data_IF_746823919994
#
_entry.id   IF_746823919994
#
_cell.length_a   1.000
_cell.length_b   1.000
_cell.length_c   1.000
_cell.angle_alpha   90.00
_cell.angle_beta   90.00
_cell.angle_gamma   90.00
#
_symmetry.space_group_name_H-M   'P 1'
#
loop_
_entity.id
_entity.type
_entity.pdbx_description
1 polymer ?
#
# COMPACT_ATOMS: atom_id res chain seq x y z
N UNK A 1 26.02 -1.29 -8.01
CA UNK A 1 24.88 -2.00 -7.93
C UNK A 1 24.14 -0.59 -8.71
N UNK A 2 23.46 -1.10 -10.25
CA UNK A 2 22.56 -0.10 -11.03
C UNK A 2 21.10 -0.71 -11.00
N UNK A 3 20.66 -0.65 -9.21
CA UNK A 3 19.05 -1.49 -9.39
C UNK A 3 18.25 -0.12 -8.03
N UNK A 4 17.10 -0.46 -7.97
CA UNK A 4 16.52 1.11 -7.31
C UNK A 4 15.15 -0.35 -6.68
N UNK A 5 14.29 0.10 -5.42
CA UNK A 5 13.50 -0.42 -4.94
C UNK A 5 12.45 0.94 -4.81
N UNK A 6 10.98 0.19 -5.22
CA UNK A 6 10.00 0.73 -5.32
C UNK A 6 9.10 0.36 -4.38
N UNK A 7 8.03 0.90 -3.05
CA UNK A 7 7.72 0.26 -2.34
C UNK A 7 6.26 0.97 -2.24
N UNK A 8 5.15 0.25 -2.47
CA UNK A 8 3.83 0.29 -1.74
C UNK A 8 4.12 0.99 -0.42
N UNK A 9 2.43 1.68 -0.09
CA UNK A 9 2.85 2.27 1.68
C UNK A 9 1.85 1.17 2.58
N UNK A 10 0.77 1.10 2.29
CA UNK A 10 -0.38 0.06 2.49
C UNK A 10 -0.51 -1.25 2.35
N UNK A 11 -0.49 -1.88 3.28
CA UNK A 11 -0.66 -3.60 3.13
C UNK A 11 1.47 -3.73 2.55
N UNK A 12 1.75 -2.75 2.28
CA UNK A 12 3.38 -3.41 2.13
C UNK A 12 4.14 -2.75 3.33
N UNK A 13 4.17 -1.72 3.51
CA UNK A 13 5.15 -1.46 4.61
C UNK A 13 3.90 -1.06 6.34
N UNK A 14 3.17 -0.78 5.91
CA UNK A 14 2.30 -0.41 7.06
C UNK A 14 0.80 -0.74 7.04
N UNK A 15 0.65 -1.79 8.16
CA UNK A 15 -0.65 -2.65 8.58
C UNK A 15 -2.23 -1.56 8.48
N UNK A 16 -2.81 -1.43 7.18
CA UNK A 16 -3.56 -0.66 7.28
C UNK A 16 -4.97 -1.29 7.03
N UNK A 17 -5.13 -2.36 6.05
CA UNK A 17 -5.67 -3.01 5.67
C UNK A 17 -6.72 -3.73 7.26
N UNK A 18 -5.76 -4.56 7.90
CA UNK A 18 -6.43 -5.07 9.20
C UNK A 18 -7.78 -3.99 10.05
N UNK A 19 -7.05 -2.47 10.15
CA UNK A 19 -7.63 -1.75 10.51
C UNK A 19 -8.95 -1.26 9.90
N UNK A 20 -8.81 -1.01 8.90
CA UNK A 20 -10.30 -0.70 8.07
C UNK A 20 -10.91 -1.57 7.92
N UNK A 21 -10.66 -3.24 7.78
CA UNK A 21 -11.39 -3.98 8.02
C UNK A 21 -12.14 -4.42 9.05
N UNK A 22 -11.32 -3.77 10.33
CA UNK A 22 -12.20 -3.91 11.69
C UNK A 22 -13.09 -2.69 11.46
N UNK A 23 -13.23 -1.84 11.04
CA UNK A 23 -13.79 -0.10 10.63
C UNK A 23 -14.56 -0.67 10.43
N UNK A 24 -14.87 -1.13 8.95
CA UNK A 24 -15.85 -1.54 8.53
C UNK A 24 -16.78 -2.79 8.82
N UNK A 25 -16.00 -3.76 9.28
CA UNK A 25 -17.02 -5.03 10.53
C UNK A 25 -17.88 -4.26 11.43
N UNK A 26 -17.28 -2.90 12.51
CA UNK A 26 -18.33 -2.49 13.32
C UNK A 26 -19.17 -1.36 12.45
N UNK A 27 -19.04 -0.76 11.55
CA UNK A 27 -20.02 0.03 11.01
C UNK A 27 -21.12 -0.92 10.24
N UNK A 28 -20.57 -2.27 9.97
CA UNK A 28 -21.83 -3.17 9.47
C UNK A 28 -22.48 -4.05 10.92
N UNK A 29 -21.65 -4.12 11.60
CA UNK A 29 -23.11 -4.36 12.96
C UNK A 29 -24.01 -3.32 13.33
N UNK A 30 -23.41 -2.16 13.09
CA UNK A 30 -24.39 -0.82 13.88
C UNK A 30 -25.03 -0.59 12.44
N UNK A 31 -25.06 -0.67 11.14
CA UNK A 31 -25.93 -0.78 9.84
C UNK A 31 -25.83 -1.99 8.91
N UNK A 32 -26.50 -2.76 9.18
CA UNK A 32 -26.50 -4.10 8.43
C UNK A 32 -27.08 -3.98 7.25
N UNK A 33 -25.77 -4.50 6.13
CA UNK A 33 -26.10 -4.74 4.75
C UNK A 33 -26.86 -6.28 4.32
N UNK A 34 -26.58 -7.12 5.54
CA UNK A 34 -26.93 -8.03 5.12
C UNK A 34 -26.36 -9.39 4.16
N UNK A 35 -24.64 -8.78 4.00
CA UNK A 35 -23.50 -8.83 3.37
C UNK A 35 -22.56 -9.74 3.85
N UNK A 36 -22.49 -11.09 4.18
CA UNK A 36 -21.90 -11.85 4.60
C UNK A 36 -20.58 -11.47 4.60
N UNK A 37 -19.39 -11.21 5.67
CA UNK A 37 -18.13 -11.20 5.35
C UNK A 37 -17.56 -9.83 4.48
N UNK A 38 -18.88 -8.88 5.20
CA UNK A 38 -19.18 -7.66 4.14
C UNK A 38 -17.43 -6.68 4.11
N UNK A 39 -16.93 -6.25 5.02
CA UNK A 39 -15.98 -5.82 5.33
C UNK A 39 -14.43 -6.48 4.41
N UNK A 40 -14.87 -7.96 4.20
CA UNK A 40 -13.85 -8.34 3.10
C UNK A 40 -14.23 -8.41 1.61
N UNK A 41 -15.73 -8.05 1.28
CA UNK A 41 -16.32 -8.21 0.15
C UNK A 41 -15.98 -6.40 -0.71
N UNK A 42 -15.96 -5.55 0.53
CA UNK A 42 -15.62 -4.35 -0.08
C UNK A 42 -14.29 -3.86 -0.34
N UNK A 43 -13.16 -4.84 0.12
CA UNK A 43 -11.86 -4.36 -0.20
C UNK A 43 -11.67 -3.90 -1.76
N UNK A 44 -10.55 -3.12 -1.93
CA UNK A 44 -10.65 -2.43 -3.10
C UNK A 44 -11.47 -1.31 -4.09
N UNK A 45 -12.55 -1.46 -3.05
CA UNK A 45 -13.98 -0.10 -4.07
C UNK A 45 -13.17 1.04 -2.92
N UNK A 46 -13.82 1.97 -4.17
CA UNK A 46 -14.55 3.26 -3.23
C UNK A 46 -14.77 3.27 -2.10
N UNK A 47 -14.75 4.70 -1.47
CA UNK A 47 -16.04 4.93 -0.54
C UNK A 47 -17.38 5.65 -1.22
N UNK A 48 -17.48 6.16 -1.89
CA UNK A 48 -18.13 6.27 -2.88
C UNK A 48 -19.60 5.04 -3.07
N UNK A 49 -18.42 4.14 -4.08
CA UNK A 49 -19.29 3.02 -4.06
C UNK A 49 -19.77 2.05 -3.03
N UNK A 50 -19.25 2.40 -2.12
CA UNK A 50 -19.65 1.26 -0.89
C UNK A 50 -20.56 2.37 -0.29
N UNK A 51 -20.64 3.19 0.20
CA UNK A 51 -21.77 4.41 0.15
C UNK A 51 -23.16 4.07 -0.53
N UNK A 52 -22.50 4.09 -1.60
CA UNK A 52 -24.48 4.06 -2.83
C UNK A 52 -24.55 2.78 -2.55
N UNK A 53 -24.02 1.63 -3.02
CA UNK A 53 -24.44 0.44 -3.19
C UNK A 53 -24.83 0.24 -1.67
N UNK A 54 -24.74 0.04 -0.84
CA UNK A 54 -24.45 -0.61 0.63
C UNK A 54 -25.40 -0.02 1.67
N UNK A 55 -25.47 1.90 1.79
CA UNK A 55 -26.15 2.33 2.76
C UNK A 55 -26.93 3.76 1.63
N UNK A 56 -28.31 2.85 1.10
CA UNK A 56 -29.02 4.27 -0.02
C UNK A 56 -29.27 5.36 1.25
N UNK A 57 -29.55 4.98 2.61
CA UNK A 57 -29.85 6.39 3.46
C UNK A 57 -29.12 7.29 3.51
N UNK A 58 -29.00 9.02 2.83
CA UNK A 58 -28.58 9.53 3.57
C UNK A 58 -28.18 10.20 4.82
N UNK A 59 -29.27 9.54 5.31
CA UNK A 59 -28.47 10.00 7.18
C UNK A 59 -27.29 8.88 7.73
N UNK A 60 -27.78 7.82 7.33
CA UNK A 60 -26.77 6.58 7.63
C UNK A 60 -24.91 6.78 6.71
N UNK A 61 -25.51 7.56 5.67
CA UNK A 61 -24.42 8.24 5.10
C UNK A 61 -23.30 8.93 5.72
N UNK A 62 -23.97 10.30 6.05
CA UNK A 62 -23.76 10.98 7.08
C UNK A 62 -22.60 10.98 8.06
N UNK A 63 -23.68 9.42 8.98
CA UNK A 63 -23.26 9.18 10.21
C UNK A 63 -21.68 8.04 10.06
N UNK A 64 -21.68 7.71 8.72
CA UNK A 64 -20.46 6.34 8.67
C UNK A 64 -19.57 7.49 8.23
N UNK A 65 -19.74 8.39 7.52
CA UNK A 65 -18.74 9.35 7.01
C UNK A 65 -18.03 9.94 8.31
N UNK A 66 -19.07 10.83 9.12
CA UNK A 66 -18.30 10.89 10.86
C UNK A 66 -17.29 10.12 11.52
N UNK A 67 -17.85 8.90 11.24
CA UNK A 67 -17.35 7.55 11.70
C UNK A 67 -15.77 7.24 11.31
N UNK A 68 -16.03 7.64 9.96
CA UNK A 68 -14.79 6.99 8.94
C UNK A 68 -14.00 8.43 9.31
N UNK A 69 -14.05 9.68 9.43
CA UNK A 69 -12.95 10.84 9.67
C UNK A 69 -12.55 10.52 10.74
N UNK A 70 -13.53 10.26 12.12
CA UNK A 70 -12.92 10.09 13.05
C UNK A 70 -12.26 8.82 13.17
N UNK A 71 -12.24 7.59 13.10
CA UNK A 71 -11.56 6.41 12.71
C UNK A 71 -9.96 7.02 12.17
N UNK A 72 -10.44 7.95 10.88
CA UNK A 72 -8.76 8.13 10.15
C UNK A 72 -7.99 9.16 11.36
N UNK A 73 -8.71 10.09 12.02
CA UNK A 73 -8.26 11.11 12.97
C UNK A 73 -7.16 9.95 14.25
N UNK A 74 -7.85 9.39 14.76
CA UNK A 74 -7.37 8.43 15.58
C UNK A 74 -6.72 6.97 15.50
N UNK A 75 -6.44 6.60 13.95
CA UNK A 75 -6.15 5.85 13.62
C UNK A 75 -4.31 5.63 13.64
N UNK A 76 -3.89 4.54 14.65
CA UNK A 76 -2.70 4.27 14.67
C UNK A 76 -1.70 3.50 13.78
N UNK A 77 -1.22 3.86 12.88
CA UNK A 77 -0.08 2.97 12.16
C UNK A 77 0.58 2.21 12.56
N UNK A 78 0.65 1.17 11.87
CA UNK A 78 1.64 -0.08 12.32
C UNK A 78 2.23 -0.64 11.44
N UNK A 79 3.59 -0.31 11.39
CA UNK A 79 4.50 -0.77 10.54
C UNK A 79 4.84 -2.36 10.74
N UNK A 80 4.73 -2.86 9.59
CA UNK A 80 4.54 -4.21 9.39
C UNK A 80 6.56 -4.96 10.30
N UNK A 81 6.33 -5.50 10.78
CA UNK A 81 7.56 -6.74 11.29
C UNK A 81 8.52 -7.09 10.09
N UNK A 82 9.70 -6.52 10.45
CA UNK A 82 10.89 -6.69 9.70
C UNK A 82 11.09 -5.92 8.39
N UNK A 83 10.18 -4.86 8.24
CA UNK A 83 10.27 -3.31 7.40
C UNK A 83 11.26 -2.50 7.69
N UNK A 84 11.10 -2.29 8.78
CA UNK A 84 12.72 -1.23 9.53
C UNK A 84 13.91 -1.48 8.83
N UNK A 85 13.80 -3.16 9.43
CA UNK A 85 15.62 -3.78 9.38
C UNK A 85 15.64 -3.62 7.96
N UNK A 86 14.74 -4.10 6.65
CA UNK A 86 14.64 -4.50 5.85
C UNK A 86 15.27 -2.99 4.63
N UNK A 87 14.50 -1.96 5.07
CA UNK A 87 14.86 -0.51 4.95
C UNK A 87 15.98 0.10 5.19
N UNK A 88 16.55 -0.15 6.67
CA UNK A 88 17.92 -0.41 7.04
C UNK A 88 19.07 -0.81 6.35
N UNK A 89 18.71 -1.77 6.09
CA UNK A 89 19.72 -2.71 5.12
C UNK A 89 19.63 -2.39 3.58
N UNK A 90 19.02 -2.15 3.11
CA UNK A 90 19.15 -1.23 1.75
C UNK A 90 19.95 0.22 1.37
N UNK A 91 19.47 1.27 2.76
CA UNK A 91 20.70 2.22 2.77
C UNK A 91 21.62 2.21 3.38
N UNK A 92 22.15 1.38 4.26
CA UNK A 92 23.77 0.91 3.95
C UNK A 92 24.40 0.34 3.14
N UNK A 93 23.61 -0.38 2.28
CA UNK A 93 24.15 -0.77 1.20
C UNK A 93 24.08 0.29 0.11
N UNK A 94 23.25 1.36 -0.06
CA UNK A 94 23.30 2.44 -0.97
C UNK A 94 22.54 2.38 -1.92
N UNK A 95 21.34 1.28 -1.89
CA UNK A 95 20.69 1.40 -2.70
C UNK A 95 19.52 2.17 -2.52
N UNK A 96 19.25 2.83 -3.68
CA UNK A 96 18.50 3.92 -3.67
C UNK A 96 17.01 3.45 -3.47
N UNK A 97 16.29 3.55 -2.66
CA UNK A 97 14.24 3.32 -2.43
C UNK A 97 13.73 5.10 -2.82
N UNK A 98 12.69 4.64 -3.25
CA UNK A 98 11.28 5.48 -3.51
C UNK A 98 10.39 4.88 -2.35
N UNK A 99 9.33 5.25 -1.92
CA UNK A 99 7.85 5.45 -1.66
C UNK A 99 7.00 5.45 -2.43
N UNK A 100 5.92 4.79 -3.14
CA UNK A 100 5.09 5.15 -3.87
C UNK A 100 4.04 4.67 -3.67
N UNK A 101 3.21 5.60 -3.18
CA UNK A 101 2.05 5.38 -2.62
C UNK A 101 0.50 6.30 -3.03
N UNK A 102 -0.76 5.62 -3.03
CA UNK A 102 -1.63 6.12 -3.42
C UNK A 102 -2.84 6.80 -2.40
N UNK A 103 -1.98 6.58 -1.52
CA UNK A 103 -2.08 8.15 -0.17
C UNK A 103 -1.45 9.28 -0.96
N UNK A 104 -2.61 10.31 -0.15
CA UNK A 104 -2.81 11.49 -0.18
C UNK A 104 -1.68 12.20 0.70
N UNK A 105 -0.89 13.73 0.70
CA UNK A 105 -0.20 14.11 1.48
C UNK A 105 -0.63 14.55 3.16
N UNK A 106 -2.43 14.35 2.88
CA UNK A 106 -2.70 14.27 4.34
C UNK A 106 -1.96 13.06 5.07
N UNK A 107 -3.17 12.01 4.83
CA UNK A 107 -2.27 10.42 5.15
C UNK A 107 -1.15 10.67 5.45
N UNK A 108 0.15 11.16 4.39
CA UNK A 108 1.75 10.63 5.00
C UNK A 108 1.97 11.75 5.98
N UNK A 109 1.25 12.80 6.34
CA UNK A 109 1.80 13.83 7.53
C UNK A 109 0.94 12.97 8.75
N UNK A 110 -0.19 12.54 8.98
CA UNK A 110 -0.33 11.88 10.06
C UNK A 110 0.26 10.46 10.17
N UNK A 111 0.97 9.68 9.07
CA UNK A 111 1.90 8.84 9.62
C UNK A 111 3.38 9.31 10.19
N UNK A 112 3.75 10.40 9.63
CA UNK A 112 4.89 10.97 9.63
C UNK A 112 5.33 11.80 11.63
N UNK A 113 3.87 12.04 11.66
CA UNK A 113 3.66 12.33 13.32
C UNK A 113 3.81 11.17 13.94
N UNK A 114 3.59 10.34 13.39
CA UNK A 114 3.56 9.08 14.69
C UNK A 114 4.69 8.32 14.24
N UNK A 115 5.29 8.13 13.18
CA UNK A 115 6.77 7.40 13.04
C UNK A 115 7.41 9.02 12.34
N UNK A 116 8.21 9.74 13.19
CA UNK A 116 8.96 11.10 12.71
C UNK A 116 10.09 10.71 11.19
N UNK A 117 10.81 9.65 11.95
CA UNK A 117 12.28 9.15 11.68
C UNK A 117 11.83 8.21 10.10
N UNK A 118 10.56 7.26 9.81
CA UNK A 118 10.18 6.65 8.52
C UNK A 118 10.35 7.40 7.08
N UNK A 119 10.39 8.53 6.86
CA UNK A 119 10.63 9.26 5.60
C UNK A 119 12.05 9.51 5.33
N UNK A 120 12.72 9.52 6.61
CA UNK A 120 14.17 9.18 6.08
C UNK A 120 14.92 8.31 5.33
N UNK A 121 13.98 6.65 5.43
CA UNK A 121 14.62 5.29 4.96
C UNK A 121 14.46 5.71 3.11
N UNK A 122 13.85 6.66 2.63
CA UNK A 122 13.27 6.97 0.85
C UNK A 122 13.98 8.06 0.76
N UNK A 123 14.93 8.29 -0.58
CA UNK A 123 15.29 9.03 -1.37
C UNK A 123 14.42 10.18 -1.96
N UNK A 124 13.29 9.10 -2.24
CA UNK A 124 11.97 9.56 -3.20
C UNK A 124 11.04 9.58 -2.35
N UNK A 125 9.93 10.36 -2.67
CA UNK A 125 8.23 9.47 -2.06
C UNK A 125 7.30 10.31 -2.83
N UNK A 126 6.90 9.47 -3.45
CA UNK A 126 5.42 9.84 -4.71
C UNK A 126 4.31 9.69 -4.21
N UNK A 127 3.35 11.06 -3.65
CA UNK A 127 2.06 10.47 -3.41
C UNK A 127 1.14 10.29 -4.42
N UNK A 128 -0.31 10.36 -4.23
CA UNK A 128 -1.25 10.41 -5.17
C UNK A 128 -1.98 11.79 -5.48
N UNK A 129 -1.76 12.18 -4.86
CA UNK A 129 -1.54 13.47 -5.36
C UNK A 129 -0.29 14.24 -6.64
N UNK A 130 0.61 13.57 -6.25
CA UNK A 130 1.79 13.65 -7.47
C UNK A 130 1.61 13.22 -8.45
N UNK A 131 0.56 12.43 -8.96
CA UNK A 131 0.07 11.73 -10.46
C UNK A 131 -1.05 11.97 -10.96
N UNK A 132 -1.21 12.14 -12.15
CA UNK A 132 -2.04 12.41 -12.94
C UNK A 132 -3.26 11.02 -13.46
N UNK A 133 -2.56 9.48 -13.37
CA UNK A 133 -3.57 8.68 -12.83
C UNK A 133 -3.08 7.59 -12.16
N UNK A 134 -3.69 7.03 -10.98
CA UNK A 134 -3.69 6.69 -10.24
C UNK A 134 -3.40 4.91 -10.71
N UNK A 135 -2.90 3.63 -10.01
CA UNK A 135 -2.36 2.46 -9.74
C UNK A 135 -4.03 1.89 -10.50
N UNK A 136 -4.14 0.99 -11.60
CA UNK A 136 -3.68 0.43 -12.18
C UNK A 136 -2.32 1.30 -13.31
N UNK A 137 -2.64 2.30 -13.07
CA UNK A 137 -1.76 2.94 -14.60
C UNK A 137 -0.09 3.14 -13.68
N UNK A 138 1.05 2.91 -14.45
CA UNK A 138 2.55 2.63 -14.08
C UNK A 138 3.30 4.11 -13.84
N UNK A 139 2.60 5.32 -14.07
CA UNK A 139 2.81 6.53 -13.91
C UNK A 139 3.20 6.76 -12.53
N UNK A 140 2.61 6.62 -11.17
CA UNK A 140 3.76 6.41 -10.49
C UNK A 140 4.77 5.79 -10.32
N UNK A 141 5.05 4.58 -10.65
CA UNK A 141 6.20 4.00 -10.49
C UNK A 141 7.27 4.30 -11.41
N UNK A 142 7.00 4.96 -12.87
CA UNK A 142 8.12 5.92 -13.19
C UNK A 142 8.27 6.83 -13.25
N UNK A 143 7.49 7.45 -12.00
CA UNK A 143 7.72 8.44 -11.72
C UNK A 143 8.62 8.39 -10.44
N UNK A 144 8.85 7.16 -9.59
CA UNK A 144 9.52 7.05 -8.53
C UNK A 144 11.00 6.85 -9.24
N UNK A 145 10.88 5.91 -10.16
CA UNK A 145 12.20 5.74 -11.08
C UNK A 145 13.27 6.64 -10.95
N UNK A 146 12.59 7.27 -11.34
CA UNK A 146 13.11 8.85 -12.06
C UNK A 146 13.50 9.38 -11.01
N UNK A 147 13.10 9.72 -10.42
CA UNK A 147 13.28 10.40 -9.11
C UNK A 147 14.56 9.64 -8.08
N UNK A 148 14.70 8.48 -8.46
CA UNK A 148 15.60 8.03 -7.75
C UNK A 148 16.87 7.64 -8.77
N UNK A 149 16.92 8.48 -10.14
CA UNK A 149 17.08 7.98 -11.06
C UNK A 149 18.12 6.53 -11.79
N UNK A 150 16.86 5.83 -11.27
CA UNK A 150 17.17 4.15 -11.61
C UNK A 150 16.19 4.06 -13.14
N UNK A 151 16.42 3.11 -14.05
CA UNK A 151 15.15 2.57 -14.78
C UNK A 151 14.38 1.85 -14.32
N UNK A 152 13.08 1.75 -14.68
CA UNK A 152 12.00 0.82 -14.11
C UNK A 152 12.74 -0.64 -14.24
N UNK A 153 13.12 -0.85 -15.11
CA UNK A 153 13.25 -2.40 -15.47
C UNK A 153 14.64 -3.18 -14.84
N UNK A 154 15.15 -1.99 -13.91
CA UNK A 154 16.46 -2.30 -12.75
C UNK A 154 15.41 -1.88 -11.58
N UNK A 155 14.16 -2.01 -11.13
CA UNK A 155 14.12 -1.60 -10.48
C UNK A 155 12.89 -3.10 -9.31
N UNK A 156 13.19 -2.95 -8.46
CA UNK A 156 12.31 -4.06 -8.13
C UNK A 156 10.62 -3.44 -6.71
N UNK A 157 9.81 -3.65 -6.87
CA UNK A 157 8.46 -3.15 -6.85
C UNK A 157 8.04 -4.12 -5.56
N UNK A 158 7.67 -4.07 -4.67
CA UNK A 158 7.05 -4.22 -3.68
C UNK A 158 5.40 -3.44 -3.71
N UNK A 159 4.70 -4.70 -3.66
CA UNK A 159 3.21 -4.47 -3.79
C UNK A 159 2.31 -5.52 -3.22
N UNK A 160 0.97 -5.35 -2.92
CA UNK A 160 -0.26 -6.00 -2.18
C UNK A 160 -1.31 -5.93 -2.73
N UNK A 161 -1.46 -5.05 -3.51
CA UNK A 161 -2.59 -4.96 -4.54
C UNK A 161 -2.75 -5.50 -5.46
N UNK A 162 -3.78 -6.09 -6.71
CA UNK A 162 -3.89 -6.62 -7.68
C UNK A 162 -4.22 -5.05 -8.78
N UNK A 163 -3.83 -3.55 -8.63
CA UNK A 163 -4.18 -2.75 -8.94
C UNK A 163 -2.37 -2.47 -8.75
N UNK A 164 -1.78 -2.49 -8.27
CA UNK A 164 -0.18 -2.03 -7.78
C UNK A 164 0.74 -3.09 -8.67
N UNK A 165 0.41 -4.18 -8.33
CA UNK A 165 1.21 -5.33 -9.00
C UNK A 165 0.74 -4.92 -10.26
N UNK A 166 -0.32 -4.88 -11.13
CA UNK A 166 -0.29 -4.15 -12.48
C UNK A 166 0.32 -3.49 -12.77
N UNK A 167 0.08 -2.73 -12.46
CA UNK A 167 0.88 -1.05 -12.40
C UNK A 167 2.44 -1.45 -12.28
N UNK A 168 3.37 -2.03 -11.81
CA UNK A 168 4.66 -2.70 -11.43
C UNK A 168 5.16 -3.87 -12.37
N UNK A 169 4.06 -4.16 -12.94
CA UNK A 169 4.40 -5.29 -14.09
C UNK A 169 4.35 -4.37 -15.39
N UNK A 170 3.41 -3.67 -15.69
CA UNK A 170 3.28 -2.45 -16.27
C UNK A 170 4.47 -1.82 -16.92
N UNK A 171 5.36 -1.20 -15.82
CA UNK A 171 6.54 -0.62 -15.93
C UNK A 171 7.96 -1.18 -15.96
N UNK A 172 7.80 -2.26 -16.25
CA UNK A 172 8.34 -3.39 -16.37
C UNK A 172 9.77 -3.69 -15.63
N UNK A 173 9.05 -3.26 -13.97
CA UNK A 173 9.44 -3.71 -12.56
C UNK A 173 9.71 -5.09 -12.56
N UNK A 174 10.37 -5.35 -11.56
CA UNK A 174 10.44 -7.11 -10.73
C UNK A 174 9.56 -6.94 -9.84
N UNK A 175 8.19 -7.01 -9.80
CA UNK A 175 7.55 -7.00 -8.84
C UNK A 175 7.35 -8.70 -7.86
N UNK A 176 7.75 -8.10 -6.26
CA UNK A 176 7.85 -8.72 -5.06
C UNK A 176 6.59 -8.03 -4.42
N UNK A 177 5.43 -9.44 -4.84
CA UNK A 177 3.85 -9.36 -4.04
C UNK A 177 4.25 -9.46 -2.73
N UNK A 178 3.68 -8.89 -1.83
CA UNK A 178 2.95 -9.49 -0.46
C UNK A 178 1.64 -10.01 -0.66
N UNK A 179 1.82 -10.97 0.13
CA UNK A 179 0.12 -11.84 0.45
C UNK A 179 -0.53 -11.16 1.87
N UNK A 180 -0.35 -10.02 2.21
CA UNK A 180 -0.41 -9.04 2.69
C UNK A 180 -2.55 -9.04 2.69
N UNK A 181 -2.57 -8.70 1.86
CA UNK A 181 -3.95 -8.19 1.33
C UNK A 181 -5.34 -9.27 0.79
N UNK A 182 -4.40 -9.83 -0.38
CA UNK A 182 -4.68 -10.73 -1.23
C UNK A 182 -4.08 -12.25 -0.59
N UNK A 183 -5.04 -13.39 -0.75
CA UNK A 183 -4.95 -14.63 -0.37
C UNK A 183 -3.34 -14.97 -1.41
N UNK A 184 -2.11 -16.02 -1.14
CA UNK A 184 -1.26 -15.98 -1.95
C UNK A 184 -1.69 -16.65 -3.20
N UNK A 185 -2.85 -17.15 -3.44
CA UNK A 185 -3.12 -17.92 -4.34
C UNK A 185 -3.84 -17.28 -5.45
N UNK A 186 -4.39 -15.91 -5.22
CA UNK A 186 -4.83 -15.19 -6.04
C UNK A 186 -4.16 -14.28 -6.46
N UNK A 187 -2.86 -13.98 -6.11
CA UNK A 187 -1.75 -12.93 -6.72
C UNK A 187 -1.21 -13.70 -7.86
N UNK A 188 -1.31 -12.73 -9.11
CA UNK A 188 -0.57 -13.30 -10.25
C UNK A 188 0.64 -13.75 -10.24
N UNK A 189 0.58 -14.70 -10.85
CA UNK A 189 2.18 -15.58 -10.93
C UNK A 189 2.92 -14.51 -12.29
N UNK A 190 2.51 -13.58 -12.71
CA UNK A 190 3.80 -13.30 -13.15
C UNK A 190 4.14 -12.72 -12.84
N UNK A 191 3.96 -11.95 -11.27
CA UNK A 191 5.21 -11.23 -10.29
C UNK A 191 6.59 -12.30 -10.38
N UNK A 192 7.75 -11.59 -9.79
CA UNK A 192 8.80 -12.49 -9.78
C UNK A 192 9.02 -13.20 -8.16
N UNK A 193 8.32 -12.73 -7.12
CA UNK A 193 8.16 -13.32 -6.06
C UNK A 193 6.76 -12.87 -5.38
N UNK A 194 6.37 -14.02 -4.35
CA UNK A 194 5.40 -13.74 -3.61
C UNK A 194 6.01 -14.43 -2.42
N UNK A 195 6.08 -13.11 -1.39
CA UNK A 195 6.52 -12.84 0.20
C UNK A 195 5.33 -12.75 1.19
N UNK A 196 5.48 -13.53 2.49
CA UNK A 196 4.16 -13.12 3.40
C UNK A 196 4.68 -12.08 4.56
N UNK A 197 5.69 -11.64 4.55
CA UNK A 197 6.78 -10.75 5.59
C UNK A 197 7.50 -10.57 5.23
N UNK A 198 8.52 -9.21 5.65
CA UNK A 198 9.80 -9.01 5.37
C UNK A 198 10.56 -9.80 6.58
N UNK A 199 9.54 -10.46 7.62
CA UNK A 199 10.86 -10.88 8.60
C UNK A 199 12.13 -12.06 8.20
N UNK A 200 11.29 -12.98 7.50
CA UNK A 200 12.27 -13.90 7.01
C UNK A 200 12.81 -13.70 5.60
N UNK A 201 12.69 -12.42 5.11
CA UNK A 201 13.02 -11.68 3.41
C UNK A 201 13.68 -10.56 3.86
N UNK A 202 14.89 -11.06 3.55
CA UNK A 202 16.47 -10.12 3.37
C UNK A 202 16.59 -9.11 1.86
N UNK A 203 17.71 -8.37 1.71
CA UNK A 203 18.59 -8.28 0.39
C UNK A 203 18.79 -9.08 -0.15
N UNK A 204 19.62 -10.17 0.40
CA UNK A 204 20.65 -10.85 -0.17
C UNK A 204 18.81 -11.77 -0.77
N UNK A 205 18.43 -12.18 -0.27
CA UNK A 205 17.23 -12.83 -0.91
C UNK A 205 16.49 -12.35 -2.49
N UNK A 206 16.22 -10.81 -2.39
CA UNK A 206 15.73 -9.67 -3.32
C UNK A 206 16.80 -10.35 -4.39
N UNK A 207 17.94 -10.20 -4.03
CA UNK A 207 19.25 -9.78 -5.14
C UNK A 207 19.06 -11.20 -5.76
N UNK A 208 18.21 -12.21 -5.02
CA UNK A 208 18.43 -13.78 -6.13
C UNK A 208 17.47 -13.98 -7.10
N UNK A 209 16.74 -12.77 -6.49
CA UNK A 209 15.06 -12.75 -7.72
C UNK A 209 15.79 -11.87 -8.53
#
# INVERSE_FOLDING_TARGET
>A
MNIGVLFDLDGVLIDTESLYTQFWSEINNTYPTGVDNFAYKIKGCNLERILTTYYPDTDSQKEILNALNKFEEEIQYRIFPGVIKFLSDLKNRGIPTALVTSSDIEKMRKLYNQHPSFKNYFDSIITGDMVSKSKPNPECFFKGASQIGIPTTNCYVFEDSPSGIKAGLDCGAKVIALATTLLRQDIDNSVAAIIDSFVDFDVEKMLLI
#
